data_IF_479983020176
#
_entry.id   IF_479983020176
#
_cell.length_a   1.000
_cell.length_b   1.000
_cell.length_c   1.000
_cell.angle_alpha   90.00
_cell.angle_beta   90.00
_cell.angle_gamma   90.00
#
_symmetry.space_group_name_H-M   'P 1'
#
loop_
_entity.id
_entity.type
_entity.pdbx_description
1 polymer ?
#
# COMPACT_ATOMS: atom_id res chain seq x y z
N UNK A 1 -4.86 12.69 -22.94
CA UNK A 1 -5.26 12.67 -21.59
C UNK A 1 -3.70 12.04 -21.29
N UNK A 2 -3.01 13.42 -19.94
CA UNK A 2 -1.41 12.71 -18.95
C UNK A 2 -2.47 12.02 -17.86
N UNK A 3 -1.31 10.94 -17.20
CA UNK A 3 -1.78 10.25 -16.10
C UNK A 3 -0.51 10.62 -15.17
N UNK A 4 -1.10 10.94 -13.75
CA UNK A 4 -0.26 11.14 -12.75
C UNK A 4 -0.24 9.81 -11.62
N UNK A 5 0.54 9.89 -11.10
CA UNK A 5 0.48 8.88 -9.84
C UNK A 5 1.04 10.00 -8.56
N UNK A 6 0.30 10.22 -7.48
CA UNK A 6 0.72 10.71 -6.18
C UNK A 6 0.53 9.19 -4.83
N UNK A 7 1.03 10.23 -3.94
CA UNK A 7 0.72 9.43 -2.66
C UNK A 7 0.77 10.36 -1.86
N UNK A 8 -0.40 9.83 -1.00
CA UNK A 8 -1.22 10.73 0.18
C UNK A 8 -0.95 9.72 1.74
N UNK A 9 -1.57 10.82 2.73
CA UNK A 9 -1.34 10.13 3.96
C UNK A 9 -2.94 10.58 4.08
N UNK A 10 -3.52 10.11 4.95
CA UNK A 10 -4.61 10.28 5.69
C UNK A 10 -4.78 9.67 6.87
N UNK A 11 -5.76 10.63 7.74
CA UNK A 11 -5.69 10.13 8.81
C UNK A 11 -7.53 9.07 8.84
N UNK A 12 -7.51 7.69 9.26
CA UNK A 12 -8.57 6.82 9.10
C UNK A 12 -9.32 5.99 10.40
N UNK A 13 -10.32 6.34 10.53
CA UNK A 13 -11.19 5.83 11.83
C UNK A 13 -12.52 4.90 11.11
N UNK A 14 -12.33 3.74 11.71
CA UNK A 14 -13.28 2.38 11.39
C UNK A 14 -14.84 3.30 11.40
N UNK A 15 -15.44 2.91 10.43
CA UNK A 15 -16.92 3.12 10.69
C UNK A 15 -17.80 2.65 9.74
N UNK A 16 -19.09 2.51 10.03
CA UNK A 16 -19.69 1.63 9.01
C UNK A 16 -20.87 2.85 8.35
N UNK A 17 -21.69 2.27 7.04
CA UNK A 17 -22.29 3.07 6.87
C UNK A 17 -23.58 2.55 6.80
N UNK A 18 -24.75 3.12 6.91
CA UNK A 18 -26.16 2.65 7.23
C UNK A 18 -26.63 3.68 6.86
N UNK A 19 -27.85 3.10 5.66
CA UNK A 19 -28.90 3.87 4.97
C UNK A 19 -28.33 5.05 4.26
N UNK A 20 -27.15 5.35 3.68
CA UNK A 20 -26.24 5.93 3.09
C UNK A 20 -25.41 7.09 4.12
N UNK A 21 -25.76 7.01 5.75
CA UNK A 21 -25.09 7.75 6.66
C UNK A 21 -24.26 7.09 7.22
N UNK A 22 -22.61 7.76 7.41
CA UNK A 22 -21.53 7.19 7.77
C UNK A 22 -22.06 7.32 9.04
N UNK A 23 -21.71 6.08 10.20
CA UNK A 23 -21.64 6.68 11.81
C UNK A 23 -20.36 5.98 12.76
N UNK A 24 -19.33 6.61 13.30
CA UNK A 24 -18.88 6.34 13.99
C UNK A 24 -18.69 5.47 15.27
N UNK A 25 -17.58 4.91 15.99
CA UNK A 25 -17.83 3.99 17.06
C UNK A 25 -18.95 4.51 18.39
N UNK A 26 -18.50 5.92 18.29
CA UNK A 26 -19.12 6.29 19.27
C UNK A 26 -20.62 6.90 18.98
N UNK A 27 -20.94 6.67 17.59
CA UNK A 27 -22.70 7.29 17.60
C UNK A 27 -23.61 6.37 17.96
N UNK A 28 -24.74 7.09 18.14
CA UNK A 28 -26.12 6.09 18.64
C UNK A 28 -26.31 5.57 17.03
N UNK A 29 -26.10 4.18 16.50
CA UNK A 29 -26.74 3.56 15.44
C UNK A 29 -28.36 3.35 15.57
N UNK A 30 -29.10 4.01 14.37
CA UNK A 30 -30.63 2.91 14.55
C UNK A 30 -30.10 1.71 14.45
N UNK A 31 -31.88 1.37 15.65
CA UNK A 31 -32.09 -0.07 15.22
C UNK A 31 -33.14 -0.54 14.70
N UNK A 32 -32.42 -0.27 12.95
CA UNK A 32 -33.50 -0.39 11.57
C UNK A 32 -32.80 -1.82 10.94
N UNK A 33 -33.45 -2.25 10.28
CA UNK A 33 -33.26 -3.42 8.90
C UNK A 33 -32.80 -2.55 7.90
N UNK A 34 -31.55 -1.77 8.15
CA UNK A 34 -31.19 -1.13 6.94
C UNK A 34 -29.48 -2.51 6.94
N UNK A 35 -29.24 -2.33 5.57
CA UNK A 35 -28.14 -2.88 5.29
C UNK A 35 -26.85 -1.97 5.78
N UNK A 36 -26.20 -2.71 7.02
CA UNK A 36 -24.51 -2.42 7.41
C UNK A 36 -23.67 -2.43 6.56
N UNK A 37 -22.69 -1.38 6.09
CA UNK A 37 -21.42 -1.70 5.40
C UNK A 37 -20.66 -1.48 6.18
N UNK A 38 -19.11 -1.91 6.42
CA UNK A 38 -18.35 -1.88 7.19
C UNK A 38 -17.37 -0.75 5.90
N UNK A 39 -16.25 -0.25 6.88
CA UNK A 39 -15.21 0.53 6.14
C UNK A 39 -14.51 1.68 6.93
N UNK A 40 -14.08 2.73 6.38
CA UNK A 40 -12.99 3.82 7.46
C UNK A 40 -13.67 5.19 6.69
N UNK A 41 -14.28 6.14 7.38
CA UNK A 41 -14.29 7.48 7.69
C UNK A 41 -12.66 8.32 7.40
N UNK A 42 -11.94 8.93 6.47
CA UNK A 42 -11.15 9.32 6.27
C UNK A 42 -11.15 10.56 5.94
N UNK A 43 -9.96 11.64 6.88
CA UNK A 43 -9.72 13.11 6.73
C UNK A 43 -8.51 13.26 6.34
N UNK A 44 -8.61 13.91 5.28
CA UNK A 44 -6.82 14.41 4.62
C UNK A 44 -6.65 15.54 5.11
N UNK A 45 -5.35 15.68 4.75
CA UNK A 45 -4.91 17.05 5.46
C UNK A 45 -5.27 18.06 5.25
N UNK A 46 -5.86 18.57 3.95
CA UNK A 46 -6.83 19.71 4.03
C UNK A 46 -8.61 20.01 4.52
N UNK A 47 -8.52 19.14 5.52
CA UNK A 47 -9.91 18.57 6.27
C UNK A 47 -10.84 18.02 5.29
N UNK A 48 -10.47 17.70 4.37
CA UNK A 48 -11.38 16.89 3.60
C UNK A 48 -12.07 15.73 3.85
N UNK A 49 -13.24 15.55 4.09
CA UNK A 49 -13.45 13.99 4.63
C UNK A 49 -14.00 13.10 3.11
N UNK A 50 -13.57 11.91 3.59
CA UNK A 50 -14.17 10.85 2.44
C UNK A 50 -14.84 9.17 3.17
N UNK A 51 -15.53 8.48 2.86
CA UNK A 51 -15.64 7.31 3.43
C UNK A 51 -15.37 6.06 2.32
N UNK A 52 -15.25 5.15 2.27
CA UNK A 52 -14.50 3.99 2.05
C UNK A 52 -14.99 3.02 2.14
N UNK A 53 -15.59 1.64 1.48
CA UNK A 53 -16.05 0.14 2.18
C UNK A 53 -14.43 -0.42 2.70
N UNK A 54 -14.53 -1.13 3.30
CA UNK A 54 -13.17 -1.79 3.88
C UNK A 54 -12.57 -2.17 2.96
N UNK A 55 -12.84 -3.24 2.08
CA UNK A 55 -12.07 -3.95 1.67
C UNK A 55 -11.27 -2.59 0.30
N UNK A 56 -12.13 -1.76 0.24
CA UNK A 56 -11.64 -0.80 -0.94
C UNK A 56 -10.84 0.12 -0.27
N UNK A 57 -10.66 0.60 1.08
CA UNK A 57 -9.71 1.04 1.93
C UNK A 57 -8.41 0.59 1.89
N UNK A 58 -8.69 -0.98 2.35
CA UNK A 58 -7.23 -1.81 2.35
C UNK A 58 -6.38 -2.12 1.43
N UNK A 59 -7.28 -2.23 0.57
CA UNK A 59 -6.53 -2.46 -1.27
C UNK A 59 -5.83 -1.17 -1.59
N UNK A 60 -6.22 0.37 -1.21
CA UNK A 60 -5.70 1.42 -1.55
C UNK A 60 -4.69 2.14 -0.60
N UNK A 61 -4.88 1.86 0.89
CA UNK A 61 -4.36 2.25 1.89
C UNK A 61 -3.39 1.16 2.45
N UNK A 62 -2.30 1.59 3.14
CA UNK A 62 -1.02 0.89 4.03
C UNK A 62 -1.12 1.32 5.38
N UNK A 63 -1.17 0.79 6.41
CA UNK A 63 -0.86 1.61 7.82
C UNK A 63 0.11 1.79 8.06
N UNK A 64 0.77 3.54 8.54
CA UNK A 64 1.80 3.68 8.14
C UNK A 64 2.31 4.49 9.71
N UNK A 65 1.25 3.95 11.16
CA UNK A 65 0.85 4.84 11.86
C UNK A 65 2.37 4.70 13.08
N UNK A 66 3.13 3.56 12.82
CA UNK A 66 4.18 3.35 13.37
C UNK A 66 5.58 3.63 12.33
N UNK A 67 6.91 3.30 12.71
CA UNK A 67 8.32 3.61 11.89
C UNK A 67 7.94 2.08 11.37
N UNK A 68 7.88 0.77 12.19
CA UNK A 68 7.71 -0.56 12.42
C UNK A 68 6.65 -0.66 10.87
N UNK A 69 5.37 0.21 10.84
CA UNK A 69 4.52 -0.24 9.96
C UNK A 69 4.81 0.85 8.84
N UNK A 70 5.63 1.75 8.19
CA UNK A 70 6.48 2.19 7.34
C UNK A 70 7.25 1.32 6.58
N UNK A 71 7.95 0.32 7.76
CA UNK A 71 8.90 -0.19 7.39
C UNK A 71 8.81 -1.43 6.01
N UNK A 72 7.39 -1.86 7.06
CA UNK A 72 6.53 -3.12 6.12
C UNK A 72 6.38 -2.75 5.24
N UNK A 73 5.84 -1.59 5.00
CA UNK A 73 4.93 -0.81 3.41
C UNK A 73 6.29 -0.54 2.46
N UNK A 74 7.81 0.01 2.99
CA UNK A 74 8.54 -0.19 1.75
C UNK A 74 9.01 -1.66 1.16
N UNK A 75 9.52 -2.38 2.66
CA UNK A 75 9.92 -3.56 2.55
C UNK A 75 8.97 -4.58 1.46
N UNK A 76 7.23 -3.97 1.52
CA UNK A 76 6.31 -4.92 0.35
C UNK A 76 6.41 -4.42 -0.64
N UNK A 77 6.56 -3.27 -1.19
CA UNK A 77 6.81 -2.07 -2.28
C UNK A 77 8.48 -2.91 -2.88
N UNK A 78 9.05 -2.86 -2.07
CA UNK A 78 10.43 -3.24 -2.65
C UNK A 78 10.45 -4.80 -3.09
N UNK A 79 9.76 -5.46 -2.18
CA UNK A 79 9.63 -6.95 -2.51
C UNK A 79 9.13 -7.35 -4.14
N UNK A 80 7.88 -6.52 -4.02
CA UNK A 80 7.16 -6.47 -5.36
C UNK A 80 7.83 -6.36 -6.75
N UNK A 81 8.41 -4.86 -6.72
CA UNK A 81 9.07 -4.86 -7.37
C UNK A 81 10.25 -5.54 -7.93
N UNK A 82 11.13 -6.38 -7.23
CA UNK A 82 12.35 -7.09 -7.05
C UNK A 82 11.80 -8.19 -7.96
N UNK A 83 10.86 -8.75 -7.45
CA UNK A 83 10.14 -9.97 -7.69
C UNK A 83 9.67 -9.88 -9.95
N UNK A 84 9.05 -8.34 -9.72
CA UNK A 84 8.77 -8.30 -11.13
C UNK A 84 10.16 -8.14 -11.96
N UNK A 85 10.61 -7.40 -11.54
CA UNK A 85 12.31 -7.65 -12.27
C UNK A 85 12.74 -8.76 -12.50
N UNK A 86 12.78 -9.55 -11.38
CA UNK A 86 13.56 -11.25 -11.90
C UNK A 86 12.60 -11.62 -12.80
N UNK A 87 11.12 -11.79 -12.69
CA UNK A 87 10.54 -12.85 -13.61
C UNK A 87 10.95 -12.09 -14.51
N UNK A 88 11.10 -10.22 -15.23
CA UNK A 88 11.27 -10.00 -16.13
C UNK A 88 12.63 -9.91 -16.74
N UNK A 89 13.76 -10.22 -15.95
CA UNK A 89 15.06 -11.09 -16.77
C UNK A 89 14.73 -12.43 -17.01
N UNK A 90 14.10 -13.00 -16.06
CA UNK A 90 14.04 -14.47 -16.63
C UNK A 90 13.32 -15.37 -17.87
N UNK A 91 12.84 -13.67 -19.04
CA UNK A 91 12.15 -14.05 -20.11
C UNK A 91 13.53 -14.18 -21.12
N UNK A 92 13.27 -14.95 -21.95
CA UNK A 92 14.29 -15.06 -22.90
C UNK A 92 14.10 -14.25 -24.11
N UNK A 93 13.09 -13.14 -24.32
CA UNK A 93 13.35 -12.01 -25.06
C UNK A 93 13.49 -10.59 -23.86
N UNK A 94 14.29 -10.67 -22.73
CA UNK A 94 14.61 -9.50 -21.85
C UNK A 94 15.66 -9.31 -22.84
N UNK A 95 16.87 -9.22 -24.04
CA UNK A 95 17.35 -8.48 -24.20
C UNK A 95 16.50 -7.53 -25.26
N UNK A 96 15.67 -8.36 -26.29
CA UNK A 96 14.77 -7.86 -27.48
C UNK A 96 14.50 -7.06 -26.96
N UNK A 97 13.68 -6.87 -25.95
CA UNK A 97 12.21 -5.82 -25.38
C UNK A 97 13.10 -4.99 -24.72
N UNK A 98 14.15 -4.35 -23.81
CA UNK A 98 14.87 -3.86 -23.10
C UNK A 98 16.29 -3.25 -23.47
N UNK A 99 16.75 -4.22 -24.32
CA UNK A 99 18.21 -3.98 -24.72
C UNK A 99 19.36 -4.24 -24.00
N UNK A 100 20.72 -4.62 -23.88
CA UNK A 100 21.72 -5.65 -23.46
C UNK A 100 22.16 -4.38 -22.33
N UNK A 101 22.75 -2.94 -22.58
CA UNK A 101 23.04 -2.44 -21.45
C UNK A 101 22.19 -2.06 -20.58
N UNK A 102 20.74 -2.32 -20.78
CA UNK A 102 19.69 -2.06 -19.88
C UNK A 102 19.52 -3.39 -19.10
N UNK A 103 19.57 -4.62 -19.78
CA UNK A 103 19.39 -5.85 -19.05
C UNK A 103 20.66 -5.85 -17.82
N UNK A 104 21.85 -5.39 -17.83
CA UNK A 104 22.60 -5.86 -17.00
C UNK A 104 22.56 -4.44 -15.82
N UNK A 105 22.32 -3.36 -16.30
CA UNK A 105 21.72 -2.27 -14.92
C UNK A 105 20.83 -2.86 -14.40
N UNK A 106 19.75 -3.63 -14.79
CA UNK A 106 18.87 -3.97 -14.43
C UNK A 106 19.09 -5.59 -13.53
N UNK A 107 20.40 -6.36 -13.73
CA UNK A 107 20.69 -7.14 -12.96
C UNK A 107 21.77 -6.81 -11.68
N UNK A 108 22.23 -5.25 -12.07
CA UNK A 108 22.88 -4.58 -11.04
C UNK A 108 21.84 -4.35 -9.85
N UNK A 109 20.73 -4.05 -10.43
CA UNK A 109 19.92 -2.69 -9.97
C UNK A 109 18.73 -4.28 -8.97
N UNK A 110 18.44 -5.90 -9.99
CA UNK A 110 18.51 -6.73 -8.76
C UNK A 110 19.15 -6.83 -7.40
N UNK A 111 20.81 -7.45 -7.87
CA UNK A 111 21.22 -7.40 -6.77
C UNK A 111 21.02 -6.50 -5.64
N UNK A 112 21.42 -5.07 -6.05
CA UNK A 112 21.44 -3.85 -5.12
C UNK A 112 19.67 -3.72 -4.11
N UNK A 113 18.48 -4.11 -5.22
CA UNK A 113 17.34 -4.28 -4.31
C UNK A 113 17.31 -5.69 -3.22
N UNK A 114 17.70 -6.54 -3.46
CA UNK A 114 17.93 -7.65 -2.64
C UNK A 114 18.74 -7.69 -1.13
N UNK A 115 19.77 -6.88 -1.67
CA UNK A 115 20.81 -6.42 -0.48
C UNK A 115 19.96 -5.64 0.43
N UNK A 116 19.01 -4.70 -0.07
CA UNK A 116 18.26 -3.53 0.42
C UNK A 116 17.08 -4.53 1.53
N UNK A 117 16.51 -5.54 0.84
CA UNK A 117 15.36 -6.13 1.40
C UNK A 117 15.91 -6.82 2.91
N UNK A 118 17.20 -7.47 2.17
CA UNK A 118 17.68 -8.26 3.45
C UNK A 118 18.15 -7.11 4.83
N UNK A 119 18.21 -6.14 4.55
CA UNK A 119 18.71 -4.80 5.32
C UNK A 119 17.53 -4.55 5.84
N UNK A 120 16.31 -4.27 5.27
CA UNK A 120 15.09 -4.11 5.74
C UNK A 120 14.57 -5.11 6.91
N UNK A 121 14.17 -6.07 6.26
CA UNK A 121 14.34 -7.58 7.31
C UNK A 121 14.99 -7.52 8.75
N UNK A 122 16.25 -7.54 8.55
CA UNK A 122 16.97 -7.48 10.20
C UNK A 122 16.64 -6.15 10.72
N UNK A 123 15.77 -5.17 10.24
CA UNK A 123 16.02 -4.00 10.70
C UNK A 123 14.53 -3.68 11.16
N UNK A 124 13.69 -4.38 10.47
CA UNK A 124 11.98 -4.99 11.29
C UNK A 124 12.29 -6.19 12.37
N UNK A 125 12.95 -7.06 11.90
CA UNK A 125 13.14 -7.89 12.99
C UNK A 125 13.88 -8.09 14.81
N UNK A 126 14.70 -6.63 14.14
CA UNK A 126 15.40 -5.64 15.98
C UNK A 126 13.98 -5.04 16.23
N UNK A 127 12.88 -4.68 15.82
CA UNK A 127 11.82 -3.58 15.72
C UNK A 127 10.62 -4.34 16.82
N UNK A 128 11.11 -5.40 16.52
CA UNK A 128 10.03 -6.07 17.15
C UNK A 128 10.03 -7.12 18.44
N UNK A 129 11.76 -6.86 18.57
CA UNK A 129 12.67 -7.33 20.29
C UNK A 129 11.90 -6.08 21.13
#
# INVERSE_FOLDING_TARGET
>A
MKKYIGTKLVQATPAIRKNGKVYLPTDAIPRTMGVVEEGYKMVYEDGCENWLPKDEFEKSYKLADTPLNRMYIEYNELMDKYNKLVLFLGRKDAVEIAGENQVDLMEVQKVQMHDYLLTLKKRIDLMKE
#
